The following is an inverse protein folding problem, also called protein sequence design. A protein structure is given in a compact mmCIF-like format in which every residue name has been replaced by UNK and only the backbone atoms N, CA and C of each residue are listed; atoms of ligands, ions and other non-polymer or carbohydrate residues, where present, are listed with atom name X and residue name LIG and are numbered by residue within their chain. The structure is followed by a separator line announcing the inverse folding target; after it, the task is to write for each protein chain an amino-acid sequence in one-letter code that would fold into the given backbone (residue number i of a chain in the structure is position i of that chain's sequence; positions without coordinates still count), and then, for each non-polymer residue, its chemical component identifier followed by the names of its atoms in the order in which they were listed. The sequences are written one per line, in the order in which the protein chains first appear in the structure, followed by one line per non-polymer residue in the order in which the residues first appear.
data_IF_584108017743
#
_entry.id   IF_584108017743
#
_cell.length_a   1.000
_cell.length_b   1.000
_cell.length_c   1.000
_cell.angle_alpha   90.00
_cell.angle_beta   90.00
_cell.angle_gamma   90.00
#
_symmetry.space_group_name_H-M   'P 1'
#
loop_
_entity.id
_entity.type
_entity.pdbx_description
1 polymer ?
#
# COMPACT_ATOMS: atom_id res chain seq x y z
N UNK A 1 5.26 -3.89 18.20
CA UNK A 1 6.07 -3.32 17.35
C UNK A 1 5.16 -1.65 17.03
N UNK A 2 6.23 -1.27 17.89
CA UNK A 2 5.48 0.19 18.37
C UNK A 2 5.51 1.29 16.57
N UNK A 3 4.44 2.23 16.85
CA UNK A 3 4.29 3.22 15.86
C UNK A 3 5.50 4.06 15.30
N UNK A 4 5.55 3.29 14.18
CA UNK A 4 6.95 3.51 13.16
C UNK A 4 6.32 4.58 12.17
N UNK A 5 7.07 5.80 13.15
CA UNK A 5 7.11 7.57 12.34
C UNK A 5 6.74 7.41 10.72
N UNK A 6 5.40 7.90 10.66
CA UNK A 6 5.15 8.78 9.67
C UNK A 6 5.98 9.33 9.39
N UNK A 7 6.74 9.91 8.08
CA UNK A 7 7.48 10.85 7.89
C UNK A 7 6.53 11.54 7.39
N UNK A 8 5.75 13.11 7.88
CA UNK A 8 5.60 14.30 7.05
C UNK A 8 4.68 13.77 5.58
N UNK A 9 3.17 13.94 6.25
CA UNK A 9 2.27 13.53 5.46
C UNK A 9 1.86 15.30 4.75
N UNK A 10 1.96 15.40 3.33
CA UNK A 10 1.33 15.73 2.87
C UNK A 10 0.09 15.93 2.43
N UNK A 11 -0.96 16.57 2.88
CA UNK A 11 -2.16 16.60 3.15
C UNK A 11 -3.13 17.73 2.02
N UNK A 12 -3.85 17.28 0.89
CA UNK A 12 -4.20 18.38 0.21
C UNK A 12 -5.77 17.93 0.00
N UNK A 13 -6.46 19.38 -0.02
CA UNK A 13 -7.54 19.57 -0.08
C UNK A 13 -8.14 19.86 -0.93
N UNK A 14 -8.93 18.69 -1.84
CA UNK A 14 -10.16 19.31 -2.82
C UNK A 14 -11.71 19.43 -2.26
N UNK A 15 -12.29 19.88 -3.55
CA UNK A 15 -13.38 20.33 -3.10
C UNK A 15 -14.38 19.22 -2.84
N UNK A 16 -13.92 17.77 -3.64
CA UNK A 16 -14.79 16.61 -3.08
C UNK A 16 -14.31 15.59 -1.76
N UNK A 17 -12.77 15.75 -2.72
CA UNK A 17 -12.14 14.82 -1.52
C UNK A 17 -10.83 15.00 -0.48
N UNK A 18 -10.01 14.21 0.12
CA UNK A 18 -8.85 14.22 0.99
C UNK A 18 -7.94 13.76 0.09
N UNK A 19 -6.50 14.06 -0.06
CA UNK A 19 -5.34 13.24 -0.16
C UNK A 19 -4.19 13.78 0.42
N UNK A 20 -3.69 12.29 0.69
CA UNK A 20 -2.52 12.49 1.85
C UNK A 20 -1.59 11.74 1.21
N UNK A 21 -0.44 12.07 1.15
CA UNK A 21 0.73 10.81 0.83
C UNK A 21 1.39 10.61 2.27
N UNK A 22 1.80 9.09 2.64
CA UNK A 22 2.24 8.80 3.60
C UNK A 22 3.57 7.97 3.40
N UNK A 23 4.69 8.21 4.55
CA UNK A 23 5.30 7.30 4.51
C UNK A 23 5.92 6.83 5.62
N UNK A 24 6.62 5.55 5.93
CA UNK A 24 6.69 4.72 7.15
C UNK A 24 8.11 3.67 6.71
N UNK A 25 9.26 3.08 7.54
CA UNK A 25 9.78 2.44 7.32
C UNK A 25 9.14 0.99 7.40
N UNK A 26 10.00 0.25 6.39
CA UNK A 26 9.09 -1.18 6.08
C UNK A 26 9.48 -1.87 7.18
N UNK A 27 8.32 -2.62 7.77
CA UNK A 27 8.48 -3.73 8.63
C UNK A 27 9.28 -5.15 8.03
N UNK A 28 9.60 -5.09 7.61
CA UNK A 28 10.80 -6.20 5.70
C UNK A 28 11.99 -6.03 6.79
N UNK A 29 12.46 -4.39 7.06
CA UNK A 29 13.72 -3.91 7.31
C UNK A 29 14.10 -4.88 8.73
N UNK A 30 13.00 -5.07 9.70
CA UNK A 30 13.37 -5.99 10.83
C UNK A 30 13.56 -7.52 10.71
N UNK A 31 12.91 -8.13 9.59
CA UNK A 31 12.67 -9.46 9.13
C UNK A 31 13.67 -9.49 8.90
N UNK A 32 14.61 -9.30 7.74
CA UNK A 32 15.49 -9.39 7.08
C UNK A 32 16.33 -8.13 6.76
N UNK A 33 17.04 -7.60 7.86
CA UNK A 33 17.95 -6.44 8.14
C UNK A 33 19.10 -6.89 6.86
N UNK A 34 19.19 -5.50 6.07
CA UNK A 34 20.02 -4.97 4.71
C UNK A 34 19.47 -5.90 3.48
N UNK A 35 18.13 -6.60 3.77
CA UNK A 35 17.56 -6.89 2.08
C UNK A 35 16.98 -5.66 1.53
N UNK A 36 17.11 -4.59 2.13
CA UNK A 36 16.11 -3.29 1.59
C UNK A 36 17.30 -2.56 0.62
N UNK A 37 17.92 -1.79 0.08
CA UNK A 37 18.51 -0.90 -0.13
C UNK A 37 18.01 0.59 0.29
N UNK A 38 18.57 1.50 0.40
CA UNK A 38 18.55 3.19 1.22
C UNK A 38 17.05 3.55 0.61
N UNK A 39 16.51 3.66 -0.72
CA UNK A 39 15.64 4.33 -1.15
C UNK A 39 13.85 3.08 -1.24
N UNK A 40 14.46 1.74 -0.48
CA UNK A 40 13.45 0.56 -0.89
C UNK A 40 13.09 0.64 0.50
N UNK A 41 13.68 0.83 1.73
CA UNK A 41 13.48 0.93 2.94
C UNK A 41 12.07 1.88 3.50
N UNK A 42 12.11 2.50 2.94
CA UNK A 42 11.12 3.59 3.21
C UNK A 42 9.48 3.47 2.34
N UNK A 43 8.44 2.90 2.58
CA UNK A 43 7.39 2.43 2.12
C UNK A 43 6.32 3.65 1.84
N UNK A 44 5.74 3.65 1.03
CA UNK A 44 4.93 5.08 0.63
C UNK A 44 3.94 4.44 0.32
N UNK A 45 3.31 5.14 0.16
CA UNK A 45 1.40 5.38 0.15
C UNK A 45 0.53 6.49 -0.33
N UNK A 46 -0.22 6.59 -0.98
CA UNK A 46 -1.10 7.87 -1.12
C UNK A 46 -2.64 7.47 -0.73
N UNK A 47 -3.11 8.03 0.22
CA UNK A 47 -4.37 7.58 0.62
C UNK A 47 -5.41 8.87 0.20
N UNK A 48 -6.55 8.11 -0.01
CA UNK A 48 -7.55 9.14 -1.07
C UNK A 48 -9.11 8.66 -0.48
N UNK A 49 -9.35 9.96 0.34
CA UNK A 49 -11.08 9.76 0.72
C UNK A 49 -11.81 10.66 0.43
N UNK A 50 -13.21 10.63 0.57
CA UNK A 50 -13.80 11.13 0.11
C UNK A 50 -14.65 12.45 1.20
N UNK A 51 -14.90 13.63 1.22
CA UNK A 51 -14.95 14.81 2.61
C UNK A 51 -16.09 13.71 3.38
N UNK A 52 -17.01 13.28 2.45
CA UNK A 52 -18.40 13.03 3.18
C UNK A 52 -18.78 11.02 3.21
N UNK A 53 -18.65 10.81 3.51
CA UNK A 53 -18.91 9.37 3.57
C UNK A 53 -20.36 8.81 3.32
N UNK A 54 -20.69 8.55 2.42
CA UNK A 54 -22.12 8.20 1.56
C UNK A 54 -22.94 6.90 3.04
N UNK A 55 -21.81 6.66 4.07
CA UNK A 55 -22.49 5.48 4.86
C UNK A 55 -21.78 5.66 6.33
N UNK A 56 -22.81 5.13 7.55
CA UNK A 56 -22.12 4.72 8.71
C UNK A 56 -20.41 4.38 8.85
N UNK A 57 -20.18 3.72 7.45
CA UNK A 57 -18.47 2.93 7.38
C UNK A 57 -18.23 3.59 6.50
N UNK A 58 -16.72 3.52 6.55
CA UNK A 58 -15.74 4.07 5.79
C UNK A 58 -14.50 3.54 5.57
N UNK A 59 -15.59 2.77 3.88
CA UNK A 59 -14.54 1.67 3.32
C UNK A 59 -13.23 2.09 2.82
N UNK A 60 -12.25 1.26 2.49
CA UNK A 60 -10.89 1.38 1.86
C UNK A 60 -10.80 -0.03 0.81
N UNK A 61 -10.04 0.73 -0.29
CA UNK A 61 -9.35 -0.37 -1.31
C UNK A 61 -8.12 -0.12 -1.01
N UNK A 62 -7.42 -1.30 -1.30
CA UNK A 62 -6.11 -1.14 -1.01
C UNK A 62 -5.43 -1.20 -2.49
N UNK A 63 -4.91 -0.96 -3.15
CA UNK A 63 -4.36 -0.93 -4.51
C UNK A 63 -2.72 -1.49 -4.62
N UNK A 64 -2.37 -2.57 -5.39
CA UNK A 64 -1.21 -3.00 -5.35
C UNK A 64 -0.73 -3.01 -7.07
N UNK A 65 0.40 -2.10 -7.13
CA UNK A 65 1.06 -1.71 -8.25
C UNK A 65 0.79 -3.13 -9.03
N UNK A 66 0.38 -3.13 -10.87
CA UNK A 66 1.14 -4.25 -11.64
C UNK A 66 2.71 -3.75 -12.15
N UNK A 67 2.94 -4.35 -12.83
CA UNK A 67 4.12 -4.12 -13.82
C UNK A 67 4.11 -3.17 -14.46
N UNK A 68 5.26 -1.92 -14.26
CA UNK A 68 5.14 -0.70 -15.02
C UNK A 68 4.24 0.47 -14.35
N UNK A 69 3.70 0.01 -13.43
CA UNK A 69 2.87 1.55 -12.94
C UNK A 69 3.45 1.57 -11.51
N UNK A 70 4.56 2.67 -12.00
CA UNK A 70 5.49 3.22 -10.71
C UNK A 70 4.98 4.09 -9.61
N UNK A 71 3.82 4.73 -9.92
CA UNK A 71 3.46 5.86 -9.39
C UNK A 71 1.94 5.63 -9.17
N UNK A 72 1.52 6.89 -8.56
CA UNK A 72 -0.12 6.50 -8.12
C UNK A 72 -0.74 6.99 -8.83
N UNK A 73 -0.32 7.36 -10.29
CA UNK A 73 -1.17 8.16 -11.25
C UNK A 73 -2.62 7.49 -12.14
N UNK A 74 -2.07 6.38 -12.55
CA UNK A 74 -2.49 5.45 -13.14
C UNK A 74 -3.98 4.60 -12.23
N UNK A 75 -3.38 4.39 -11.14
CA UNK A 75 -4.61 3.63 -10.43
C UNK A 75 -5.48 4.80 -9.71
N UNK A 76 -4.78 6.08 -9.69
CA UNK A 76 -5.90 6.86 -9.19
C UNK A 76 -6.93 7.74 -10.24
N UNK A 77 -6.60 8.09 -11.59
CA UNK A 77 -7.27 7.87 -12.98
C UNK A 77 -8.58 6.72 -13.23
N UNK A 78 -7.74 5.77 -13.38
CA UNK A 78 -8.88 4.52 -13.72
C UNK A 78 -9.25 4.05 -12.78
N UNK A 79 -8.95 3.80 -11.34
CA UNK A 79 -9.42 2.78 -10.38
C UNK A 79 -10.16 4.28 -9.05
N UNK A 80 -9.45 4.72 -8.43
CA UNK A 80 -9.52 5.50 -7.35
C UNK A 80 -10.35 6.54 -7.26
N UNK A 81 -10.70 7.03 -8.46
CA UNK A 81 -11.79 8.21 -8.55
C UNK A 81 -12.79 7.29 -8.78
N UNK A 82 -13.35 6.89 -9.43
CA UNK A 82 -14.48 5.44 -9.39
C UNK A 82 -14.77 5.61 -8.35
N UNK A 83 -13.98 4.52 -7.44
CA UNK A 83 -14.30 4.24 -6.20
C UNK A 83 -14.75 5.18 -5.12
N UNK A 84 -14.15 6.23 -5.16
CA UNK A 84 -14.30 7.93 -4.39
C UNK A 84 -15.92 7.99 -4.78
N UNK A 85 -16.15 8.06 -6.12
CA UNK A 85 -17.60 9.01 -6.42
C UNK A 85 -18.82 7.77 -5.65
N UNK A 86 -18.48 6.43 -5.94
CA UNK A 86 -19.06 5.61 -4.46
C UNK A 86 -19.39 5.69 -3.35
N UNK A 87 -18.56 6.32 -3.11
CA UNK A 87 -18.48 6.42 -1.10
C UNK A 87 -16.76 5.74 -0.88
N UNK A 88 -16.27 5.00 -1.82
CA UNK A 88 -15.00 4.14 -1.40
C UNK A 88 -13.84 4.82 -1.49
N UNK A 89 -13.29 4.94 -0.06
CA UNK A 89 -11.32 5.56 -0.47
C UNK A 89 -10.63 4.73 -1.01
N UNK A 90 -9.46 5.22 -1.13
CA UNK A 90 -8.62 4.26 -1.86
C UNK A 90 -7.22 4.54 -1.17
N UNK A 91 -6.64 3.48 -0.62
CA UNK A 91 -4.99 3.76 -0.29
C UNK A 91 -3.81 2.84 -1.30
N UNK A 92 -3.40 3.50 -2.24
CA UNK A 92 -2.71 3.45 -3.41
C UNK A 92 -1.26 3.26 -2.87
N UNK A 93 -0.69 2.17 -2.60
CA UNK A 93 0.68 1.82 -2.24
C UNK A 93 2.23 1.67 -3.46
N UNK A 94 2.98 2.47 -3.13
CA UNK A 94 3.96 2.11 -3.75
C UNK A 94 4.94 0.99 -3.60
N UNK A 95 4.78 -0.02 -4.89
CA UNK A 95 5.97 -1.75 -4.71
C UNK A 95 7.17 -1.00 -4.47
N UNK A 96 8.13 -1.65 -3.69
CA UNK A 96 9.43 -1.80 -4.04
C UNK A 96 10.10 -1.89 -5.33
N UNK A 97 11.38 -1.08 -5.11
CA UNK A 97 12.08 -1.09 -6.54
C UNK A 97 11.14 0.32 -7.58
N UNK A 98 9.94 0.29 -7.53
CA UNK A 98 9.18 1.72 -7.94
C UNK A 98 8.93 2.84 -8.04
N UNK A 99 8.77 3.77 -8.90
CA UNK A 99 8.79 5.33 -8.65
C UNK A 99 9.78 5.47 -7.65
N UNK A 100 10.32 5.97 -6.33
CA UNK A 100 11.13 7.11 -5.40
C UNK A 100 11.90 6.06 -5.06
N UNK A 101 11.33 4.63 -5.08
CA UNK A 101 11.86 3.31 -4.21
C UNK A 101 13.00 2.39 -5.63
N UNK A 102 12.83 3.47 -6.59
CA UNK A 102 13.90 1.87 -7.78
C UNK A 102 15.16 2.38 -6.93
N UNK A 103 15.86 1.25 -7.31
CA UNK A 103 17.20 1.60 -7.61
C UNK A 103 18.11 2.22 -8.64
N UNK A 104 19.06 2.98 -8.76
CA UNK A 104 19.80 3.76 -9.82
C UNK A 104 19.88 3.12 -11.04
N UNK A 105 20.49 1.94 -10.61
CA UNK A 105 20.91 0.90 -12.08
C UNK A 105 20.16 0.63 -12.24
N UNK A 106 18.88 0.13 -11.79
CA UNK A 106 17.62 -0.53 -12.37
C UNK A 106 16.76 -0.06 -13.56
N UNK A 107 16.63 -0.83 -14.78
CA UNK A 107 16.26 -0.33 -15.61
C UNK A 107 14.79 -0.48 -15.86
N UNK A 108 13.81 0.66 -16.01
CA UNK A 108 12.17 0.74 -15.81
C UNK A 108 11.62 -0.48 -14.60
N UNK A 109 11.14 -1.68 -15.14
CA UNK A 109 10.40 -2.28 -14.31
C UNK A 109 11.37 -4.04 -13.91
N UNK A 110 12.02 -3.61 -15.04
CA UNK A 110 13.00 -4.85 -14.65
C UNK A 110 13.93 -5.13 -13.40
N UNK A 111 13.63 -5.85 -12.51
CA UNK A 111 14.79 -6.16 -11.39
C UNK A 111 15.76 -6.73 -11.77
N UNK A 112 17.07 -5.80 -10.52
CA UNK A 112 18.17 -6.73 -11.23
C UNK A 112 18.68 -7.73 -10.63
N UNK A 113 18.00 -8.47 -9.28
CA UNK A 113 17.94 -9.55 -8.94
C UNK A 113 16.97 -10.44 -9.36
N UNK A 114 17.06 -11.62 -9.08
CA UNK A 114 15.29 -12.90 -8.63
C UNK A 114 15.55 -12.47 -7.67
N UNK A 115 16.01 -12.38 -6.65
CA UNK A 115 15.73 -11.75 -5.26
C UNK A 115 14.97 -11.01 -4.59
N UNK A 116 15.06 -9.54 -5.62
CA UNK A 116 14.57 -8.73 -5.28
C UNK A 116 13.10 -9.01 -5.34
N UNK A 117 12.59 -9.88 -6.09
CA UNK A 117 11.29 -10.20 -6.32
C UNK A 117 10.40 -10.64 -5.03
N UNK A 118 11.13 -11.77 -4.23
CA UNK A 118 11.03 -12.06 -3.10
C UNK A 118 10.84 -10.91 -1.92
N UNK A 119 12.02 -9.70 -2.13
CA UNK A 119 12.17 -8.73 -1.22
C UNK A 119 11.05 -8.13 -1.47
N UNK A 120 10.50 -7.69 -2.80
CA UNK A 120 9.22 -6.62 -3.10
C UNK A 120 7.73 -7.45 -2.48
N UNK A 121 7.73 -8.70 -2.61
CA UNK A 121 6.42 -9.92 -2.55
C UNK A 121 6.41 -9.43 -0.72
N UNK A 122 7.31 -9.99 -0.06
CA UNK A 122 7.58 -9.75 1.12
C UNK A 122 6.77 -8.53 2.01
N UNK A 123 7.93 -7.40 1.50
CA UNK A 123 7.99 -6.51 1.88
C UNK A 123 6.47 -5.69 1.79
N UNK A 124 5.91 -5.84 0.34
CA UNK A 124 4.48 -5.56 0.55
C UNK A 124 3.52 -5.94 0.87
N UNK A 125 3.11 -7.53 1.78
CA UNK A 125 2.46 -7.92 2.54
C UNK A 125 2.74 -7.58 4.08
N UNK A 126 3.34 -7.07 4.88
CA UNK A 126 3.84 -6.49 5.91
C UNK A 126 3.72 -5.16 6.11
N UNK A 127 3.57 -4.10 4.52
CA UNK A 127 3.83 -2.92 4.57
C UNK A 127 2.54 -2.68 4.44
N UNK A 128 1.46 -3.64 3.65
CA UNK A 128 -0.19 -3.84 3.44
C UNK A 128 -0.56 -4.15 4.99
N UNK A 129 -0.24 -4.71 5.76
CA UNK A 129 -0.70 -5.66 6.98
C UNK A 129 -0.65 -4.28 8.18
N UNK A 130 0.64 -3.79 8.16
CA UNK A 130 0.55 -2.36 8.64
C UNK A 130 -0.18 -1.20 8.54
N UNK A 131 -0.38 -0.91 6.96
CA UNK A 131 -1.41 -0.18 6.70
C UNK A 131 -2.65 -0.15 7.28
N UNK A 132 -3.45 -1.68 7.26
CA UNK A 132 -4.88 -2.47 7.23
C UNK A 132 -5.14 -1.95 8.65
N UNK A 133 -3.48 -2.39 9.66
CA UNK A 133 -3.87 -1.68 11.18
C UNK A 133 -3.74 -0.50 11.55
N UNK A 134 -3.13 0.36 10.94
CA UNK A 134 -3.14 2.03 11.16
C UNK A 134 -4.70 2.34 10.60
N UNK A 135 -5.32 2.09 9.54
CA UNK A 135 -6.59 2.26 8.39
C UNK A 135 -7.58 1.94 9.99
N UNK A 136 -7.40 0.69 10.26
CA UNK A 136 -8.63 0.06 11.67
C UNK A 136 -8.21 1.02 12.90
N UNK A 137 -7.24 1.25 12.97
CA UNK A 137 -7.32 2.36 14.68
C UNK A 137 -7.60 3.39 14.07
N UNK A 138 -7.42 4.38 12.94
CA UNK A 138 -8.26 5.08 12.53
C UNK A 138 -10.08 5.18 12.29
N UNK A 139 -10.80 3.82 13.12
CA UNK A 139 -11.69 3.74 12.39
C UNK A 139 -12.43 3.55 11.12
N UNK A 140 -11.65 3.31 10.00
CA UNK A 140 -11.70 2.83 8.15
C UNK A 140 -12.43 1.87 8.55
N UNK A 141 -13.34 0.47 7.45
CA UNK A 141 -13.43 -0.18 7.46
C UNK A 141 -14.81 -0.28 7.02
N UNK A 142 -15.60 -1.26 5.88
CA UNK A 142 -15.31 -2.73 5.83
C UNK A 142 -13.30 -2.14 4.47
N UNK A 143 -12.60 -3.51 4.71
CA UNK A 143 -11.60 -3.13 3.69
C UNK A 143 -11.65 -3.96 2.57
N UNK A 144 -10.83 -3.63 1.18
CA UNK A 144 -11.13 -4.64 0.31
C UNK A 144 -9.18 -4.57 0.03
N UNK A 145 -8.94 -5.41 -1.06
CA UNK A 145 -7.67 -6.09 -1.33
C UNK A 145 -7.84 -6.18 -2.86
N UNK A 146 -7.12 -5.09 -4.07
CA UNK A 146 -7.29 -5.23 -5.14
C UNK A 146 -5.74 -5.03 -6.00
N UNK A 147 -5.53 -5.84 -7.06
CA UNK A 147 -4.35 -6.07 -7.41
C UNK A 147 -4.38 -6.80 -8.68
N UNK A 148 -3.73 -5.77 -9.94
CA UNK A 148 -3.88 -6.89 -11.45
C UNK A 148 -2.66 -7.39 -11.20
N UNK A 149 -2.28 -8.75 -11.78
CA UNK A 149 -0.67 -9.22 -12.29
C UNK A 149 -0.21 -9.69 -11.43
N UNK A 150 0.84 -8.64 -11.19
CA UNK A 150 2.12 -8.68 -10.10
C UNK A 150 1.44 -8.57 -8.69
N UNK A 151 0.70 -7.14 -9.41
CA UNK A 151 -0.46 -6.77 -7.90
C UNK A 151 -1.52 -7.92 -7.42
N UNK A 152 -1.49 -8.51 -8.10
CA UNK A 152 -2.84 -9.74 -7.81
C UNK A 152 -2.15 -10.89 -6.95
N UNK A 153 -0.86 -11.29 -7.06
CA UNK A 153 0.28 -12.44 -6.63
C UNK A 153 0.43 -11.59 -4.87
N UNK A 154 0.92 -10.21 -5.02
CA UNK A 154 0.96 -10.02 -3.45
C UNK A 154 -0.83 -9.58 -2.98
N UNK A 155 -1.75 -9.04 -3.33
CA UNK A 155 -2.86 -9.23 -2.89
C UNK A 155 -3.15 -10.77 -2.44
N UNK A 156 -2.74 -11.59 -3.44
CA UNK A 156 -3.36 -12.96 -2.93
C UNK A 156 -2.60 -13.37 -1.34
N UNK A 157 -1.19 -13.07 -1.62
CA UNK A 157 -0.35 -13.20 -0.52
C UNK A 157 -0.54 -12.41 0.50
N UNK A 158 -1.40 -11.46 0.52
CA UNK A 158 -1.41 -10.10 1.98
C UNK A 158 -2.71 -11.29 2.19
N UNK A 159 -3.60 -11.52 1.34
CA UNK A 159 -4.98 -12.58 1.98
C UNK A 159 -4.77 -13.27 2.75
N UNK A 160 -4.08 -14.33 2.59
CA UNK A 160 -3.81 -15.29 2.66
C UNK A 160 -2.95 -15.15 4.22
N UNK A 161 -2.26 -14.22 4.52
CA UNK A 161 -1.75 -13.68 5.69
C UNK A 161 -2.47 -13.53 6.58
N UNK A 162 -3.48 -12.36 6.24
CA UNK A 162 -4.44 -12.16 6.61
C UNK A 162 -5.61 -12.99 7.60
N UNK A 163 -5.87 -14.16 6.65
CA UNK A 163 -6.50 -14.78 7.11
C UNK A 163 -5.85 -15.92 8.10
N UNK A 164 -4.55 -16.55 8.14
CA UNK A 164 -3.43 -16.71 8.68
C UNK A 164 -3.54 -16.20 10.14
N UNK A 165 -3.67 -14.88 10.15
CA UNK A 165 -3.42 -14.00 11.18
C UNK A 165 -4.51 -13.90 11.99
N UNK A 166 -5.41 -13.63 11.30
CA UNK A 166 -6.92 -13.07 12.05
C UNK A 166 -8.21 -14.02 12.22
N UNK A 167 -8.01 -15.40 11.34
CA UNK A 167 -9.03 -16.65 11.47
C UNK A 167 -8.54 -17.53 11.85
N UNK A 168 -7.32 -17.64 12.21
CA UNK A 168 -6.93 -19.26 12.65
C UNK A 168 -6.23 -18.49 14.16
N UNK A 169 -6.04 -17.27 14.56
CA UNK A 169 -5.70 -17.15 16.10
C UNK A 169 -6.72 -16.35 16.69
N UNK A 170 -8.17 -16.71 16.24
CA UNK A 170 -9.41 -16.52 16.31
C UNK A 170 -10.40 -17.60 17.06
N UNK A 171 -9.30 -18.81 17.04
CA UNK A 171 -9.63 -19.94 17.43
C UNK A 171 -9.49 -20.76 18.52
#
# INVERSE_FOLDING_TARGET
MVDKVYRRSVKIEYKKLIEMEGSFVSPFEDLVPGALCPNNRIARFQLVIPKRWKSKYKPLCFHFAGTGDHDYYRRRVFLANQLLEAGIGSVIIMNPFYGLRKPNDQRGSSLNYLSDLFVMGGSLVLECHNLLRWCSRLGFGPFALHGISMGGYVRMGTFISLISHYVLNSA
#
